data_IF_914019878244
#
_entry.id   IF_914019878244
#
_cell.length_a   1.000
_cell.length_b   1.000
_cell.length_c   1.000
_cell.angle_alpha   90.00
_cell.angle_beta   90.00
_cell.angle_gamma   90.00
#
_symmetry.space_group_name_H-M   'P 1'
#
loop_
_entity.id
_entity.type
_entity.pdbx_description
1 polymer ?
#
# COMPACT_ATOMS: atom_id res chain seq x y z
N UNK A 1 -25.55 12.41 3.07
CA UNK A 1 -24.40 12.09 4.71
C UNK A 1 -23.56 13.01 4.62
N UNK A 2 -23.23 13.96 5.35
CA UNK A 2 -21.72 14.15 5.18
C UNK A 2 -20.33 13.23 6.13
N UNK A 3 -19.76 12.87 4.93
CA UNK A 3 -18.53 11.94 5.92
C UNK A 3 -17.45 13.17 5.56
N UNK A 4 -17.08 12.80 7.34
CA UNK A 4 -16.10 13.94 7.27
C UNK A 4 -14.32 13.54 6.41
N UNK A 5 -14.19 14.71 5.65
CA UNK A 5 -12.93 14.75 5.14
C UNK A 5 -13.29 14.19 2.98
N UNK A 6 -14.64 13.99 3.19
CA UNK A 6 -14.94 14.11 1.73
C UNK A 6 -16.45 14.64 1.79
N UNK A 7 -15.70 15.86 0.66
CA UNK A 7 -16.79 16.53 -0.21
C UNK A 7 -17.39 15.95 -1.69
N UNK A 8 -18.68 15.15 -1.41
CA UNK A 8 -18.87 14.14 -2.71
C UNK A 8 -19.14 15.56 -3.96
N UNK A 9 -19.94 16.95 -3.71
CA UNK A 9 -20.31 17.62 -4.75
C UNK A 9 -18.76 18.19 -5.03
N UNK A 10 -17.84 18.52 -3.83
CA UNK A 10 -16.66 19.13 -4.42
C UNK A 10 -15.87 17.95 -5.60
N UNK A 11 -15.82 16.83 -4.99
CA UNK A 11 -15.22 15.27 -6.06
C UNK A 11 -16.01 15.29 -7.12
N UNK A 12 -17.36 15.17 -7.32
CA UNK A 12 -18.37 15.14 -8.35
C UNK A 12 -18.04 16.40 -9.52
N UNK A 13 -17.52 17.26 -9.27
CA UNK A 13 -16.46 18.75 -10.17
C UNK A 13 -15.30 18.04 -10.74
N UNK A 14 -14.34 18.08 -9.70
CA UNK A 14 -13.16 17.38 -9.72
C UNK A 14 -13.11 16.26 -11.28
N UNK A 15 -13.82 14.97 -10.83
CA UNK A 15 -13.91 13.97 -11.59
C UNK A 15 -14.39 14.46 -13.10
N UNK A 16 -15.80 15.28 -13.02
CA UNK A 16 -15.88 15.97 -14.42
C UNK A 16 -14.26 16.39 -14.99
N UNK A 17 -14.09 17.81 -14.23
CA UNK A 17 -12.89 18.09 -15.03
C UNK A 17 -11.52 17.09 -15.27
N UNK A 18 -11.47 16.12 -14.85
CA UNK A 18 -10.42 14.86 -14.39
C UNK A 18 -10.64 14.08 -15.74
N UNK A 19 -12.12 14.40 -16.46
CA UNK A 19 -12.09 13.51 -17.32
C UNK A 19 -12.53 12.10 -17.24
N UNK A 20 -12.61 11.54 -15.65
CA UNK A 20 -13.15 10.55 -15.15
C UNK A 20 -14.87 10.35 -15.73
N UNK A 21 -15.36 9.08 -16.35
CA UNK A 21 -16.20 8.94 -16.69
C UNK A 21 -17.13 8.53 -15.90
N UNK A 22 -18.75 8.66 -15.43
CA UNK A 22 -19.47 8.44 -14.51
C UNK A 22 -20.80 8.88 -14.53
N UNK A 23 -21.72 7.86 -14.27
CA UNK A 23 -23.27 7.88 -14.53
C UNK A 23 -23.67 8.07 -12.99
N UNK A 24 -24.83 9.18 -12.79
CA UNK A 24 -25.72 9.38 -11.83
C UNK A 24 -25.02 10.16 -11.22
N UNK A 25 -25.52 9.79 -9.32
CA UNK A 25 -24.95 10.39 -8.29
C UNK A 25 -23.85 9.67 -8.13
N UNK A 26 -23.31 10.27 -7.04
CA UNK A 26 -21.77 9.95 -6.33
C UNK A 26 -22.68 9.28 -5.14
N UNK A 27 -22.46 8.50 -4.21
CA UNK A 27 -22.61 7.88 -3.20
C UNK A 27 -20.81 7.56 -2.61
N UNK A 28 -20.81 7.14 -1.12
CA UNK A 28 -19.57 6.99 -0.82
C UNK A 28 -19.83 6.73 0.39
N UNK A 29 -19.42 5.76 1.32
CA UNK A 29 -18.70 4.87 2.89
C UNK A 29 -17.25 4.69 3.09
N UNK A 30 -17.53 5.13 4.25
CA UNK A 30 -16.21 5.28 4.72
C UNK A 30 -15.52 3.28 5.23
N UNK A 31 -14.77 2.79 4.08
CA UNK A 31 -14.08 1.80 4.45
C UNK A 31 -12.69 1.29 5.59
N UNK A 32 -12.11 2.45 5.58
CA UNK A 32 -10.93 2.61 6.52
C UNK A 32 -10.66 3.50 7.02
N UNK A 33 -10.36 3.89 8.30
CA UNK A 33 -10.01 5.21 8.96
C UNK A 33 -9.51 5.21 10.15
N UNK A 34 -8.97 6.61 10.65
CA UNK A 34 -8.11 6.44 12.37
C UNK A 34 -6.81 7.20 11.50
N UNK A 35 -6.03 6.35 12.62
CA UNK A 35 -4.47 6.81 11.92
C UNK A 35 -3.75 6.57 10.83
N UNK A 36 -4.14 6.17 10.12
CA UNK A 36 -3.86 5.71 9.25
C UNK A 36 -4.77 6.62 7.82
N UNK A 37 -4.28 6.23 6.95
CA UNK A 37 -5.07 6.60 5.42
C UNK A 37 -6.24 6.83 5.55
N UNK A 38 -7.39 7.78 5.38
CA UNK A 38 -8.71 7.64 5.47
C UNK A 38 -9.21 6.69 4.13
N UNK A 39 -9.42 5.74 3.65
CA UNK A 39 -10.26 5.01 2.73
C UNK A 39 -11.58 5.10 2.59
N UNK A 40 -12.38 5.53 1.32
CA UNK A 40 -13.55 5.77 1.15
C UNK A 40 -13.84 4.74 0.02
N UNK A 41 -15.31 3.86 0.00
CA UNK A 41 -15.68 3.38 -1.01
C UNK A 41 -16.43 4.15 -1.68
N UNK A 42 -16.23 4.74 -2.97
CA UNK A 42 -17.57 6.15 -3.88
C UNK A 42 -17.37 5.25 -4.82
N UNK A 43 -19.04 5.57 -5.31
CA UNK A 43 -19.79 4.65 -6.41
C UNK A 43 -20.63 5.46 -6.91
N UNK A 44 -21.06 5.21 -8.33
CA UNK A 44 -22.10 5.91 -8.94
C UNK A 44 -23.04 4.63 -9.76
N UNK A 45 -23.91 4.85 -10.46
CA UNK A 45 -24.76 3.81 -11.02
C UNK A 45 -24.21 2.66 -12.21
N UNK A 46 -22.83 3.42 -12.38
CA UNK A 46 -21.93 2.12 -13.02
C UNK A 46 -21.20 1.82 -12.81
N UNK A 47 -20.23 2.60 -11.73
CA UNK A 47 -18.92 2.15 -11.28
C UNK A 47 -18.18 2.02 -9.93
N UNK A 48 -17.77 1.95 -9.57
CA UNK A 48 -17.27 1.85 -7.86
C UNK A 48 -15.43 1.91 -8.11
N UNK A 49 -15.53 2.84 -7.12
CA UNK A 49 -14.07 3.37 -6.91
C UNK A 49 -13.23 3.36 -5.45
N UNK A 50 -12.08 3.42 -4.94
CA UNK A 50 -11.48 3.55 -4.12
C UNK A 50 -10.69 4.43 -3.47
N UNK A 51 -11.11 5.85 -2.56
CA UNK A 51 -10.79 6.85 -2.80
C UNK A 51 -9.99 6.94 -1.39
N UNK A 52 -7.84 7.05 -1.80
CA UNK A 52 -7.53 6.98 -0.77
C UNK A 52 -6.97 8.62 -0.58
N UNK A 53 -6.77 9.26 1.49
CA UNK A 53 -6.30 10.19 0.96
C UNK A 53 -6.03 10.31 2.67
N UNK A 54 -5.00 11.25 3.32
CA UNK A 54 -4.13 11.51 4.31
C UNK A 54 -5.43 11.49 5.28
N UNK A 55 -4.87 10.91 6.91
CA UNK A 55 -5.85 11.03 8.11
C UNK A 55 -6.29 12.78 8.22
N UNK A 56 -7.38 12.89 8.70
CA UNK A 56 -7.58 14.69 9.48
C UNK A 56 -6.62 15.23 9.83
N UNK A 57 -6.61 14.11 10.75
CA UNK A 57 -5.33 14.80 12.17
C UNK A 57 -3.80 13.68 12.05
N UNK A 58 -3.18 14.38 13.06
CA UNK A 58 -1.44 13.57 12.78
C UNK A 58 -0.85 13.50 11.88
N UNK A 59 -0.81 14.01 11.06
CA UNK A 59 0.40 13.73 9.69
C UNK A 59 1.50 13.97 10.20
N UNK A 60 2.30 12.56 9.91
CA UNK A 60 3.72 12.47 9.83
C UNK A 60 4.24 13.19 8.64
N UNK A 61 5.03 13.74 8.62
CA UNK A 61 6.26 14.42 7.75
C UNK A 61 6.28 13.04 6.55
N UNK A 62 5.96 12.90 5.56
CA UNK A 62 6.39 11.52 4.61
C UNK A 62 5.37 10.44 4.79
N UNK A 63 4.60 10.22 5.95
CA UNK A 63 3.72 9.06 6.21
C UNK A 63 2.51 9.03 5.22
N UNK A 64 2.43 9.88 4.38
CA UNK A 64 0.96 9.99 3.88
C UNK A 64 1.21 10.33 2.37
N UNK A 65 1.84 9.98 1.02
CA UNK A 65 2.25 10.52 0.00
C UNK A 65 1.56 9.49 -0.82
N UNK A 66 0.54 10.29 -1.00
CA UNK A 66 -0.56 9.55 -2.07
C UNK A 66 -0.28 9.58 -3.80
N UNK A 67 0.78 10.53 -4.11
CA UNK A 67 1.86 10.95 -5.28
C UNK A 67 2.21 9.75 -5.54
N UNK A 68 2.91 8.99 -4.58
CA UNK A 68 3.72 8.16 -4.25
C UNK A 68 3.26 6.89 -4.51
N UNK A 69 2.29 6.47 -3.36
CA UNK A 69 0.76 5.33 -3.69
C UNK A 69 0.82 4.68 -5.59
N UNK A 70 0.15 6.47 -5.64
CA UNK A 70 -0.60 6.17 -6.81
C UNK A 70 0.53 5.74 -8.20
N UNK A 71 1.77 6.29 -8.35
CA UNK A 71 3.00 6.49 -9.15
C UNK A 71 3.50 4.86 -9.05
N UNK A 72 3.24 4.12 -8.55
CA UNK A 72 3.35 2.77 -8.23
C UNK A 72 2.56 1.90 -8.67
N UNK A 73 1.29 2.13 -7.95
CA UNK A 73 -0.17 1.20 -8.70
C UNK A 73 -0.31 1.51 -10.15
N UNK A 74 0.38 2.35 -10.58
CA UNK A 74 -0.13 2.91 -12.31
C UNK A 74 1.01 2.73 -13.09
N UNK A 75 2.55 2.34 -12.90
CA UNK A 75 3.46 1.91 -13.50
C UNK A 75 3.01 0.76 -12.97
N UNK A 76 2.80 -0.51 -12.24
CA UNK A 76 2.74 -2.07 -12.56
C UNK A 76 1.33 -2.23 -13.15
N UNK A 77 0.43 -1.14 -13.67
CA UNK A 77 -0.63 -1.37 -14.23
C UNK A 77 -0.78 -2.51 -15.72
N UNK A 78 0.51 -2.76 -16.16
CA UNK A 78 1.07 -3.57 -17.27
C UNK A 78 2.16 -4.19 -17.33
N UNK A 79 1.85 -4.35 -16.01
CA UNK A 79 2.77 -5.77 -15.64
C UNK A 79 1.81 -7.04 -15.18
N UNK A 80 2.23 -8.27 -14.79
CA UNK A 80 1.96 -9.62 -14.32
C UNK A 80 1.54 -9.38 -12.78
N UNK A 81 1.88 -8.22 -12.03
CA UNK A 81 1.45 -7.80 -10.69
C UNK A 81 0.06 -7.15 -10.43
N UNK A 82 -0.78 -7.97 -10.13
CA UNK A 82 -2.46 -7.40 -9.66
C UNK A 82 -2.24 -6.03 -9.03
N UNK A 83 -2.89 -5.12 -9.40
CA UNK A 83 -3.05 -4.25 -9.11
C UNK A 83 -4.42 -3.18 -9.48
N UNK A 84 -5.00 -3.00 -8.74
CA UNK A 84 -6.11 -2.07 -8.65
C UNK A 84 -5.76 -0.79 -10.15
N UNK A 85 -6.78 -0.28 -10.75
CA UNK A 85 -6.41 0.16 -11.81
C UNK A 85 -6.59 1.84 -11.52
N UNK A 86 -5.55 2.51 -11.57
CA UNK A 86 -4.88 3.94 -11.47
C UNK A 86 -6.27 5.01 -12.13
N UNK A 87 -7.01 5.58 -11.42
CA UNK A 87 -7.61 6.61 -11.80
C UNK A 87 -7.59 7.76 -11.98
N UNK A 88 -7.30 8.54 -11.32
CA UNK A 88 -6.64 9.60 -10.81
C UNK A 88 -6.10 10.09 -9.55
N UNK A 89 -5.24 11.13 -9.44
CA UNK A 89 -4.55 11.79 -8.36
C UNK A 89 -4.79 13.26 -8.64
N UNK A 90 -4.83 13.46 -7.39
CA UNK A 90 -5.39 14.86 -7.02
C UNK A 90 -4.24 15.83 -6.08
N UNK A 91 -3.41 16.40 -6.54
CA UNK A 91 -2.45 17.23 -5.58
C UNK A 91 -2.99 18.87 -5.19
N UNK A 92 -4.17 19.17 -5.46
CA UNK A 92 -4.85 20.32 -5.08
C UNK A 92 -5.63 19.84 -3.98
N UNK A 93 -5.00 20.61 -2.84
CA UNK A 93 -5.96 20.75 -1.54
C UNK A 93 -7.21 21.59 -1.46
N UNK A 94 -7.81 22.32 -2.61
CA UNK A 94 -8.54 22.96 -2.82
C UNK A 94 -9.78 22.28 -2.59
N UNK A 95 -9.77 20.92 -2.95
CA UNK A 95 -10.63 19.92 -3.66
C UNK A 95 -11.34 19.05 -2.80
N UNK A 96 -10.51 18.99 -1.27
CA UNK A 96 -10.91 18.20 -0.25
C UNK A 96 -9.83 18.39 0.90
N UNK A 97 -9.61 19.74 0.67
CA UNK A 97 -8.66 20.18 2.01
C UNK A 97 -7.40 18.70 2.34
N UNK A 98 -6.89 18.05 1.25
CA UNK A 98 -5.81 17.23 1.44
C UNK A 98 -5.52 16.74 -0.03
N UNK A 99 -4.47 16.04 -0.42
CA UNK A 99 -4.39 15.35 -1.84
C UNK A 99 -4.83 14.05 -1.38
N UNK A 100 -5.81 13.33 -2.73
CA UNK A 100 -6.63 12.31 -2.81
C UNK A 100 -5.92 11.60 -4.16
N UNK A 101 -5.93 10.45 -3.74
CA UNK A 101 -5.66 9.09 -4.93
C UNK A 101 -7.17 8.72 -5.08
N UNK A 102 -6.87 7.95 -6.34
CA UNK A 102 -8.45 7.04 -6.79
C UNK A 102 -7.90 5.93 -7.78
N UNK A 103 -8.58 4.73 -7.17
CA UNK A 103 -8.66 3.74 -7.79
C UNK A 103 -9.65 3.41 -8.31
N UNK A 104 -9.55 1.90 -9.18
CA UNK A 104 -10.96 1.24 -9.21
C UNK A 104 -10.70 0.18 -7.97
N UNK A 105 -12.51 -0.33 -7.95
CA UNK A 105 -12.63 -1.15 -6.94
C UNK A 105 -12.34 -2.64 -7.20
N UNK A 106 -11.65 -3.18 -6.51
CA UNK A 106 -11.60 -4.39 -7.17
C UNK A 106 -12.78 -5.46 -5.70
N UNK A 107 -13.29 -6.29 -6.54
CA UNK A 107 -13.57 -7.25 -5.74
C UNK A 107 -12.87 -8.77 -5.30
N UNK A 108 -14.15 -8.84 -4.16
CA UNK A 108 -12.64 -10.16 -3.63
C UNK A 108 -12.93 -9.85 -1.84
N UNK A 109 -12.15 -10.60 -1.19
CA UNK A 109 -11.75 -10.83 0.24
C UNK A 109 -10.65 -10.68 0.73
N UNK A 110 -10.62 -9.82 1.96
CA UNK A 110 -9.04 -9.63 2.43
C UNK A 110 -9.11 -10.32 3.79
N UNK A 111 -8.02 -10.99 3.97
CA UNK A 111 -7.96 -12.12 4.99
C UNK A 111 -6.88 -11.30 6.17
N UNK A 112 -8.01 -11.08 7.20
CA UNK A 112 -6.93 -10.01 8.37
C UNK A 112 -6.62 -11.32 9.72
N UNK A 113 -7.26 -12.60 9.46
CA UNK A 113 -6.87 -13.21 10.96
C UNK A 113 -6.83 -14.45 10.43
N UNK A 114 -6.11 -15.73 11.13
CA UNK A 114 -5.91 -16.73 10.92
C UNK A 114 -7.25 -17.24 11.11
N UNK A 115 -7.88 -16.85 11.47
CA UNK A 115 -9.70 -17.84 12.04
C UNK A 115 -10.30 -17.84 10.54
N UNK A 116 -10.12 -16.41 10.19
CA UNK A 116 -10.56 -16.08 8.54
C UNK A 116 -9.77 -17.00 7.26
N UNK A 117 -8.41 -17.32 7.23
CA UNK A 117 -7.79 -17.92 6.79
C UNK A 117 -8.22 -19.27 6.62
N UNK A 118 -8.43 -19.94 8.06
CA UNK A 118 -9.12 -21.35 8.32
C UNK A 118 -10.22 -21.63 7.46
N UNK A 119 -10.94 -20.48 7.79
CA UNK A 119 -12.33 -20.89 7.08
C UNK A 119 -12.76 -20.52 5.51
N UNK A 120 -11.39 -20.28 4.82
CA UNK A 120 -11.67 -20.21 3.15
C UNK A 120 -11.43 -21.70 3.38
N UNK A 121 -11.34 -22.51 3.81
CA UNK A 121 -11.31 -24.16 3.20
C UNK A 121 -10.24 -25.42 3.59
N UNK A 122 -9.38 -26.28 2.94
CA UNK A 122 -8.75 -27.14 3.72
C UNK A 122 -7.48 -27.05 3.79
N UNK A 123 -6.70 -27.92 4.27
CA UNK A 123 -4.89 -27.14 3.88
C UNK A 123 -4.38 -27.03 2.55
N UNK A 124 -5.24 -27.47 1.40
CA UNK A 124 -4.96 -27.61 0.47
C UNK A 124 -5.59 -25.99 -0.42
N UNK A 125 -6.26 -25.63 0.24
CA UNK A 125 -6.95 -24.08 -0.37
C UNK A 125 -5.67 -23.08 0.42
N UNK A 126 -5.48 -23.30 1.78
CA UNK A 126 -4.34 -22.77 1.81
C UNK A 126 -3.31 -22.54 1.48
N UNK A 127 -2.34 -24.00 0.98
CA UNK A 127 -1.12 -23.64 0.20
C UNK A 127 -0.86 -22.89 -0.67
N UNK A 128 -2.28 -23.17 -1.63
CA UNK A 128 -2.53 -22.87 -2.98
C UNK A 128 -2.39 -21.36 -2.62
N UNK A 129 -3.32 -20.35 -1.49
CA UNK A 129 -2.91 -19.05 -1.09
C UNK A 129 -1.68 -18.76 -1.14
N UNK A 130 -0.74 -19.49 -0.12
CA UNK A 130 0.70 -19.18 -0.10
C UNK A 130 1.25 -19.08 -1.31
N UNK A 131 1.00 -19.95 -1.88
CA UNK A 131 1.87 -20.22 -3.61
C UNK A 131 1.32 -18.94 -4.39
N UNK A 132 0.06 -18.56 -4.60
CA UNK A 132 -0.16 -17.46 -5.17
C UNK A 132 0.36 -16.45 -4.61
N UNK A 133 0.42 -15.91 -3.06
CA UNK A 133 0.99 -14.91 -2.54
C UNK A 133 2.82 -14.89 -3.63
N UNK A 134 3.37 -16.06 -3.18
CA UNK A 134 4.48 -16.10 -3.49
C UNK A 134 4.83 -15.55 -4.81
N UNK A 135 4.00 -16.15 -6.03
CA UNK A 135 4.04 -16.02 -7.40
C UNK A 135 4.00 -14.46 -7.77
N UNK A 136 2.69 -13.69 -6.95
CA UNK A 136 2.73 -12.31 -7.34
C UNK A 136 3.75 -11.46 -6.86
N UNK A 137 4.65 -12.17 -5.90
CA UNK A 137 5.69 -11.63 -4.92
C UNK A 137 6.85 -11.47 -6.14
N UNK A 138 6.85 -12.89 -6.47
CA UNK A 138 7.96 -13.15 -7.67
C UNK A 138 7.90 -12.28 -8.74
N UNK A 139 6.67 -12.45 -9.25
CA UNK A 139 6.48 -11.09 -10.31
C UNK A 139 6.57 -10.00 -10.27
N UNK A 140 6.05 -9.42 -8.97
CA UNK A 140 6.88 -8.18 -8.67
C UNK A 140 8.16 -7.68 -8.24
N UNK A 141 9.02 -8.60 -7.61
CA UNK A 141 10.23 -8.75 -7.77
C UNK A 141 10.95 -8.73 -9.59
N UNK A 142 10.20 -9.58 -10.10
CA UNK A 142 10.77 -9.46 -11.89
C UNK A 142 10.60 -8.11 -12.45
N UNK A 143 10.14 -6.89 -11.93
CA UNK A 143 9.57 -6.11 -12.69
C UNK A 143 10.85 -5.43 -12.91
N UNK A 144 11.30 -4.55 -13.72
CA UNK A 144 12.56 -3.91 -14.30
C UNK A 144 11.95 -2.41 -13.59
N UNK A 145 12.56 -2.02 -12.59
CA UNK A 145 11.94 -0.29 -11.95
C UNK A 145 11.63 0.76 -12.81
N UNK A 146 13.22 0.39 -14.16
CA UNK A 146 13.49 1.31 -15.07
C UNK A 146 12.58 1.39 -16.38
N UNK A 147 12.24 -0.04 -16.92
CA UNK A 147 11.14 -0.49 -17.82
C UNK A 147 9.70 0.19 -17.58
N UNK A 148 9.27 0.43 -16.01
CA UNK A 148 7.98 0.86 -15.92
C UNK A 148 8.23 2.38 -15.18
N UNK A 149 8.88 2.88 -15.71
CA UNK A 149 9.39 4.51 -15.16
C UNK A 149 9.54 4.69 -13.82
N UNK A 150 9.96 3.76 -12.92
CA UNK A 150 10.19 4.11 -11.70
C UNK A 150 11.67 4.09 -11.56
N UNK A 151 12.65 4.49 -12.14
CA UNK A 151 14.25 4.18 -12.06
C UNK A 151 14.37 5.11 -10.87
N UNK A 152 13.79 6.40 -10.92
CA UNK A 152 13.83 7.37 -9.93
C UNK A 152 12.73 7.17 -8.61
N UNK A 153 12.44 6.23 -8.17
CA UNK A 153 10.92 5.98 -6.97
C UNK A 153 11.61 5.64 -6.14
N UNK A 154 13.09 5.87 -5.72
CA UNK A 154 13.79 5.52 -4.53
C UNK A 154 15.21 5.33 -4.63
N UNK A 155 16.42 5.15 -3.43
CA UNK A 155 17.65 5.03 -3.66
C UNK A 155 17.79 3.65 -4.12
N UNK A 156 18.49 3.19 -5.19
CA UNK A 156 18.67 1.93 -5.62
C UNK A 156 19.37 0.82 -4.25
N UNK A 157 20.54 1.29 -4.11
CA UNK A 157 21.92 1.35 -3.33
C UNK A 157 22.01 1.29 -1.58
N UNK A 158 22.14 0.32 -0.66
CA UNK A 158 22.25 0.65 0.12
C UNK A 158 21.10 0.48 0.83
N UNK A 159 20.11 -0.08 0.61
CA UNK A 159 18.70 -0.11 1.19
C UNK A 159 18.85 -0.53 2.17
N UNK A 160 19.30 -1.92 2.75
CA UNK A 160 19.34 -2.83 4.06
C UNK A 160 19.78 -1.62 5.57
N UNK A 161 21.53 -0.97 4.94
CA UNK A 161 22.05 -0.04 5.62
C UNK A 161 20.87 1.37 6.30
N UNK A 162 19.99 1.58 5.00
CA UNK A 162 19.76 2.60 5.41
C UNK A 162 18.26 1.75 6.54
N UNK A 163 17.56 0.86 6.31
CA UNK A 163 16.43 0.26 6.96
C UNK A 163 16.59 -0.12 8.14
N UNK A 164 18.53 -0.39 8.61
CA UNK A 164 18.70 -0.31 10.14
C UNK A 164 18.77 0.86 10.90
N UNK A 165 19.04 2.00 10.20
CA UNK A 165 19.16 3.23 10.29
C UNK A 165 18.12 3.87 11.10
N UNK A 166 16.83 3.75 9.72
CA UNK A 166 15.38 4.27 9.98
C UNK A 166 14.74 3.72 11.32
N UNK A 167 15.13 2.74 11.13
CA UNK A 167 14.72 2.00 12.56
C UNK A 167 14.83 2.21 14.24
N UNK A 168 16.48 2.13 13.68
CA UNK A 168 17.16 2.48 14.87
C UNK A 168 16.74 3.87 15.47
N UNK A 169 16.51 5.09 14.36
CA UNK A 169 16.03 6.46 14.70
C UNK A 169 14.86 6.46 15.37
N UNK A 170 13.72 5.93 14.87
CA UNK A 170 12.29 5.96 15.16
C UNK A 170 12.20 5.08 16.65
N UNK A 171 13.11 4.24 16.90
CA UNK A 171 13.23 3.63 18.07
C UNK A 171 13.61 5.14 18.95
N UNK A 172 14.24 5.91 19.12
CA UNK A 172 15.18 6.76 19.77
C UNK A 172 13.93 8.00 19.93
N UNK A 173 12.52 7.98 18.83
CA UNK A 173 11.68 8.54 19.03
C UNK A 173 10.64 8.55 19.98
N UNK A 174 10.68 6.77 19.91
CA UNK A 174 9.21 6.49 20.01
C UNK A 174 9.58 5.55 22.02
N UNK A 175 10.35 5.34 22.14
CA UNK A 175 10.87 4.61 23.14
C UNK A 175 10.72 5.39 24.35
N UNK A 176 10.25 4.80 25.71
CA UNK A 176 10.19 5.87 27.05
C UNK A 176 10.98 6.13 27.51
N UNK A 177 11.03 7.25 28.53
CA UNK A 177 12.29 7.02 29.79
C UNK A 177 12.55 5.80 30.38
N UNK A 178 13.42 5.08 30.58
CA UNK A 178 13.97 4.04 30.96
C UNK A 178 13.60 2.68 31.00
N UNK A 179 13.23 2.60 29.79
CA UNK A 179 12.23 1.52 28.77
C UNK A 179 13.87 0.13 29.18
N UNK A 180 13.75 -0.64 29.64
CA UNK A 180 14.31 -1.86 29.68
C UNK A 180 14.40 -2.33 28.92
N UNK A 181 14.35 -2.17 27.37
CA UNK A 181 14.66 -2.25 26.19
C UNK A 181 15.69 -1.83 25.79
N UNK A 182 16.24 -0.96 25.99
CA UNK A 182 17.01 -0.29 25.58
C UNK A 182 18.12 -1.08 25.32
N UNK A 183 18.78 -1.84 26.09
CA UNK A 183 19.91 -2.61 26.21
C UNK A 183 20.38 -3.28 24.92
N UNK A 184 19.09 -4.19 24.79
CA UNK A 184 18.45 -5.32 24.28
C UNK A 184 18.39 -4.41 22.46
N UNK A 185 18.04 -3.60 22.48
CA UNK A 185 17.67 -2.91 20.81
C UNK A 185 18.65 -2.13 20.69
N UNK A 186 20.03 -1.53 21.66
CA UNK A 186 21.28 -1.34 20.97
C UNK A 186 21.90 -2.53 20.51
N UNK A 187 22.10 -3.20 21.39
CA UNK A 187 22.56 -4.62 21.37
C UNK A 187 22.36 -5.33 20.22
N UNK A 188 21.11 -5.28 19.30
CA UNK A 188 20.42 -5.44 18.24
C UNK A 188 20.75 -4.79 17.10
N UNK A 189 20.75 -3.39 17.03
CA UNK A 189 21.28 -2.77 16.03
C UNK A 189 22.46 -2.57 15.92
N UNK A 190 23.42 -2.74 16.82
CA UNK A 190 24.97 -3.04 16.40
C UNK A 190 25.05 -4.47 16.25
N UNK A 191 24.36 -5.39 16.43
CA UNK A 191 24.77 -6.34 15.67
C UNK A 191 24.34 -6.84 14.22
N UNK A 192 22.79 -5.83 13.89
CA UNK A 192 22.28 -5.70 12.45
C UNK A 192 23.33 -4.72 11.79
N UNK A 193 23.86 -4.05 12.66
CA UNK A 193 24.77 -2.86 11.73
C UNK A 193 26.29 -3.20 11.31
N UNK A 194 26.65 -4.62 11.70
CA UNK A 194 27.80 -5.03 11.63
C UNK A 194 27.97 -5.97 10.73
N UNK A 195 26.78 -6.63 10.32
CA UNK A 195 26.52 -8.32 9.71
C UNK A 195 25.46 -7.69 8.28
N UNK A 196 25.23 -6.34 8.18
CA UNK A 196 24.41 -6.04 7.15
C UNK A 196 25.04 -6.80 5.63
N UNK A 197 24.33 -8.04 5.30
CA UNK A 197 24.40 -8.28 4.32
C UNK A 197 24.19 -7.79 2.87
N UNK A 198 25.28 -7.93 2.27
CA UNK A 198 25.18 -6.81 0.62
C UNK A 198 24.16 -7.24 -0.17
N UNK A 199 23.49 -6.18 -0.09
CA UNK A 199 22.09 -6.07 -1.24
C UNK A 199 22.44 -7.17 -2.56
N UNK A 200 21.54 -7.89 -2.50
CA UNK A 200 21.37 -9.12 -3.75
C UNK A 200 21.16 -8.25 -5.12
N UNK A 201 19.79 -7.56 -5.08
CA UNK A 201 19.54 -6.11 -6.59
C UNK A 201 18.96 -5.36 -5.92
N UNK A 202 18.29 -4.41 -6.88
CA UNK A 202 17.61 -3.69 -6.79
C UNK A 202 16.12 -3.99 -7.41
N UNK A 203 14.77 -4.16 -6.84
CA UNK A 203 13.83 -4.40 -7.55
C UNK A 203 13.07 -3.34 -6.62
N UNK A 204 11.64 -3.01 -7.03
CA UNK A 204 10.21 -2.42 -6.75
C UNK A 204 10.53 -3.55 -5.03
N UNK A 205 10.17 -2.78 -4.29
CA UNK A 205 9.57 -3.73 -3.20
C UNK A 205 8.59 -3.07 -2.50
N UNK A 206 7.56 -4.00 -2.03
CA UNK A 206 6.43 -3.30 -1.56
C UNK A 206 6.65 -2.63 0.30
N UNK A 207 7.40 -3.16 0.89
CA UNK A 207 8.07 -2.74 2.17
C UNK A 207 6.71 -3.33 3.54
N UNK A 208 5.73 -3.69 3.42
CA UNK A 208 4.57 -4.81 3.74
C UNK A 208 3.92 -5.80 3.05
N UNK A 209 4.72 -6.59 2.21
CA UNK A 209 3.82 -7.80 2.32
C UNK A 209 2.96 -9.06 2.60
N UNK A 210 1.53 -8.84 2.56
CA UNK A 210 1.43 -9.58 3.47
C UNK A 210 -0.20 -10.50 3.04
N UNK A 211 -0.76 -10.84 3.16
CA UNK A 211 -2.17 -11.55 2.96
C UNK A 211 -3.14 -10.62 3.26
N UNK A 212 -3.38 -9.49 4.25
CA UNK A 212 -3.87 -8.52 4.64
C UNK A 212 -3.98 -7.25 3.63
N UNK A 213 -2.61 -7.21 2.98
CA UNK A 213 -2.72 -6.26 1.94
C UNK A 213 -2.79 -6.76 0.27
N UNK A 214 -3.44 -7.84 0.21
CA UNK A 214 -3.78 -8.13 -0.69
C UNK A 214 -5.69 -8.72 -0.60
N UNK A 215 -6.00 -8.76 -2.14
CA UNK A 215 -7.31 -8.69 -2.05
C UNK A 215 -7.38 -10.17 -2.92
N UNK A 216 -7.89 -11.46 -2.62
CA UNK A 216 -8.18 -12.62 -3.10
C UNK A 216 -9.60 -12.63 -3.91
N UNK A 217 -9.22 -13.64 -5.07
CA UNK A 217 -10.62 -13.83 -5.51
C UNK A 217 -11.90 -14.74 -4.46
N UNK A 218 -13.04 -14.20 -4.27
CA UNK A 218 -14.38 -14.73 -3.62
C UNK A 218 -14.13 -16.10 -4.19
N UNK A 219 -14.45 -16.73 -5.16
CA UNK A 219 -14.28 -18.26 -5.47
C UNK A 219 -13.69 -18.82 -5.67
N UNK A 220 -12.03 -18.22 -5.91
CA UNK A 220 -10.68 -19.44 -5.73
C UNK A 220 -10.04 -18.29 -5.18
N UNK A 221 -10.04 -18.63 -3.87
CA UNK A 221 -8.92 -17.46 -2.73
C UNK A 221 -7.63 -17.78 -3.31
N UNK A 222 -6.84 -18.97 -4.09
CA UNK A 222 -5.90 -18.79 -4.60
C UNK A 222 -5.23 -17.95 -5.25
N UNK A 223 -6.31 -17.23 -5.92
CA UNK A 223 -5.77 -16.26 -6.82
C UNK A 223 -5.81 -14.57 -6.13
N UNK A 224 -4.30 -14.06 -6.68
CA UNK A 224 -4.71 -12.61 -5.89
C UNK A 224 -5.27 -11.85 -6.78
N UNK A 225 -6.33 -11.02 -6.61
CA UNK A 225 -6.78 -9.67 -7.38
C UNK A 225 -6.05 -8.55 -7.41
N UNK A 226 -5.88 -7.75 -6.60
CA UNK A 226 -4.68 -7.05 -5.93
C UNK A 226 -3.71 -7.11 -4.84
N UNK A 227 -2.95 -6.77 -5.44
CA UNK A 227 -1.87 -6.39 -4.43
C UNK A 227 -2.35 -4.63 -3.65
N UNK A 228 -2.23 -4.24 -2.55
CA UNK A 228 -2.82 -2.95 -1.95
C UNK A 228 -1.96 -2.46 -1.02
N UNK A 229 -1.86 -1.34 -0.39
CA UNK A 229 -1.42 -0.26 0.62
C UNK A 229 0.37 -0.55 0.43
N UNK A 230 0.43 0.25 -0.50
CA UNK A 230 1.99 1.03 -1.52
C UNK A 230 2.19 1.98 -0.63
N UNK A 231 2.38 1.93 0.32
CA UNK A 231 2.84 3.47 1.26
C UNK A 231 3.96 3.33 1.35
N UNK A 232 4.72 1.92 1.90
CA UNK A 232 5.94 1.97 1.87
C UNK A 232 7.08 1.36 1.02
N UNK A 233 6.63 1.29 -0.60
CA UNK A 233 6.97 0.91 -1.66
C UNK A 233 8.05 1.83 -1.67
N UNK A 234 9.42 1.49 -2.55
CA UNK A 234 10.22 1.82 -2.72
C UNK A 234 11.03 0.70 -3.54
N UNK A 235 12.40 1.39 -3.94
CA UNK A 235 13.81 0.45 -4.49
C UNK A 235 14.37 0.21 -3.31
N UNK A 236 14.51 -1.65 -3.76
CA UNK A 236 15.27 -1.93 -2.14
C UNK A 236 15.67 -3.22 -2.56
N UNK A 237 15.99 -3.95 -1.54
CA UNK A 237 16.53 -5.28 -1.72
C UNK A 237 15.33 -6.43 -1.61
N UNK A 238 14.78 -7.35 -2.50
CA UNK A 238 13.52 -7.99 -2.86
C UNK A 238 13.62 -9.24 -1.64
N UNK A 239 14.55 -9.55 -0.57
CA UNK A 239 14.38 -10.18 0.34
C UNK A 239 13.90 -9.37 1.64
N UNK A 240 14.07 -8.04 1.22
CA UNK A 240 13.63 -7.55 2.61
C UNK A 240 11.85 -7.75 2.35
N UNK A 241 10.98 -8.01 1.28
CA UNK A 241 9.66 -8.49 1.44
C UNK A 241 9.36 -9.87 2.12
N UNK A 242 10.38 -10.65 2.08
CA UNK A 242 10.21 -12.44 2.33
C UNK A 242 9.82 -12.57 3.95
#
# INVERSE_FOLDING_TARGET
VTLDGLDLSALDKYLRSAGVSRDGELTAELISGGRSNLTFLVADDASRWVLRRPPLHGLTPSAHDMAREYTVVAALAHTDVPVARAVTLCNDESVLGAPFQMVEFVAGQVVRSRAELEAMGDQQVIDGCVDGLITVLADLHAVDPAAVGLADFGKPSGYLQRQVRRWGSQWEHVHLPDDDRDADVAALRTALQDTVPQQSRTSIVHGDYRIDNTILDADDPTQVRAVVDWELSTLGDPLSDA
#
